data_IF_472149230523
#
_entry.id   IF_472149230523
#
_cell.length_a   1.000
_cell.length_b   1.000
_cell.length_c   1.000
_cell.angle_alpha   90.00
_cell.angle_beta   90.00
_cell.angle_gamma   90.00
#
_symmetry.space_group_name_H-M   'P 1'
#
loop_
_entity.id
_entity.type
_entity.pdbx_description
1 polymer ?
#
# COMPACT_ATOMS: atom_id res chain seq x y z
N UNK A 1 -6.52 19.39 -1.67
CA UNK A 1 -5.79 18.28 -1.02
C UNK A 1 -5.36 17.18 -2.46
N UNK A 2 -4.23 16.50 -2.15
CA UNK A 2 -3.66 15.33 -3.07
C UNK A 2 -3.67 14.30 -1.89
N UNK A 3 -4.01 13.19 -2.75
CA UNK A 3 -4.00 11.60 -2.47
C UNK A 3 -3.45 10.98 -3.33
N UNK A 4 -2.41 10.34 -2.48
CA UNK A 4 -1.85 8.95 -3.11
C UNK A 4 -2.22 8.15 -3.36
N UNK A 5 -2.40 7.37 -4.84
CA UNK A 5 -2.98 5.68 -5.01
C UNK A 5 -1.66 4.69 -5.45
N UNK A 6 -1.81 3.43 -4.31
CA UNK A 6 -0.83 2.51 -5.08
C UNK A 6 -1.59 1.21 -5.06
N UNK A 7 -1.12 -0.03 -6.22
CA UNK A 7 -1.71 -0.75 -6.26
C UNK A 7 -0.43 -2.21 -6.44
N UNK A 8 -0.93 -3.30 -5.51
CA UNK A 8 0.41 -3.89 -5.36
C UNK A 8 0.84 -4.86 -6.74
N UNK A 9 1.90 -5.05 -7.14
CA UNK A 9 2.37 -5.89 -8.00
C UNK A 9 3.23 -6.59 -7.99
N UNK A 10 3.73 -7.82 -8.42
CA UNK A 10 4.59 -8.66 -8.12
C UNK A 10 6.19 -8.34 -7.42
N UNK A 11 6.43 -7.10 -7.39
CA UNK A 11 7.90 -6.59 -6.75
C UNK A 11 7.56 -5.67 -5.46
N UNK A 12 5.91 -5.52 -5.09
CA UNK A 12 5.69 -4.54 -3.91
C UNK A 12 4.53 -3.65 -4.67
N UNK A 13 4.36 -3.06 -3.63
CA UNK A 13 3.33 -1.75 -3.58
C UNK A 13 3.86 -0.78 -4.20
N UNK A 14 3.52 -0.07 -5.43
CA UNK A 14 3.60 0.77 -6.16
C UNK A 14 2.84 1.93 -6.33
N UNK A 15 2.80 2.97 -5.97
CA UNK A 15 2.32 4.28 -6.29
C UNK A 15 2.33 5.02 -7.96
N UNK A 16 1.01 4.75 -8.32
CA UNK A 16 1.15 4.95 -9.92
C UNK A 16 0.30 6.30 -10.26
N UNK A 17 -0.69 6.87 -8.87
CA UNK A 17 -1.39 7.95 -9.37
C UNK A 17 -1.70 8.85 -8.04
N UNK A 18 -1.92 10.06 -8.20
CA UNK A 18 -2.08 11.32 -7.18
C UNK A 18 -3.51 11.93 -7.91
N UNK A 19 -4.34 12.24 -7.00
CA UNK A 19 -5.66 12.80 -7.40
C UNK A 19 -5.19 13.95 -6.54
N UNK A 20 -5.64 15.04 -7.50
CA UNK A 20 -5.65 16.50 -6.64
C UNK A 20 -7.25 16.91 -6.58
N UNK A 21 -7.57 17.24 -5.88
CA UNK A 21 -8.93 17.87 -5.32
C UNK A 21 -9.20 19.24 -4.96
N UNK A 22 -9.66 19.73 -5.80
CA UNK A 22 -10.12 21.49 -5.49
C UNK A 22 -11.74 21.76 -4.86
N UNK A 23 -12.03 20.61 -4.50
CA UNK A 23 -13.23 21.09 -3.41
C UNK A 23 -14.52 21.27 -4.03
N UNK A 24 -14.60 22.35 -4.54
CA UNK A 24 -16.00 23.29 -5.09
C UNK A 24 -16.07 23.95 -6.74
N UNK A 25 -14.55 23.82 -7.22
CA UNK A 25 -14.45 24.49 -8.35
C UNK A 25 -14.10 23.52 -9.65
N UNK A 26 -13.90 23.94 -10.82
CA UNK A 26 -13.62 22.60 -11.80
C UNK A 26 -12.22 23.79 -12.64
N UNK A 27 -11.23 22.42 -12.71
CA UNK A 27 -10.31 23.12 -13.25
C UNK A 27 -9.84 22.83 -14.82
N UNK A 28 -9.63 23.36 -15.75
CA UNK A 28 -8.58 23.08 -17.05
C UNK A 28 -8.25 23.37 -17.14
N UNK A 29 -7.38 22.77 -18.66
CA UNK A 29 -6.21 23.21 -19.19
C UNK A 29 -5.00 22.75 -18.73
N UNK A 30 -5.33 21.59 -18.07
CA UNK A 30 -3.87 20.72 -17.29
C UNK A 30 -3.24 19.59 -18.26
N UNK A 31 -2.20 19.89 -18.07
CA UNK A 31 -0.96 18.97 -19.14
C UNK A 31 0.15 18.17 -18.42
N UNK A 32 0.87 17.44 -18.56
CA UNK A 32 2.09 16.87 -18.41
C UNK A 32 2.89 17.78 -17.63
N UNK A 33 3.20 18.97 -17.87
CA UNK A 33 4.00 20.35 -17.49
C UNK A 33 3.37 21.39 -16.61
N UNK A 34 2.12 21.33 -16.27
CA UNK A 34 1.31 21.88 -15.67
C UNK A 34 1.90 21.61 -13.93
N UNK A 35 2.05 20.29 -13.80
CA UNK A 35 2.44 19.91 -12.25
C UNK A 35 3.90 19.80 -12.34
N UNK A 36 4.75 19.75 -11.63
CA UNK A 36 5.86 19.13 -11.19
C UNK A 36 5.67 18.14 -9.65
N UNK A 37 6.18 16.59 -9.72
CA UNK A 37 5.70 16.24 -8.20
C UNK A 37 6.74 15.66 -7.86
N UNK A 38 7.26 16.09 -6.68
CA UNK A 38 8.66 15.33 -5.81
C UNK A 38 8.05 14.11 -4.81
N UNK A 39 8.97 13.39 -5.33
CA UNK A 39 8.78 12.39 -4.16
C UNK A 39 10.09 11.54 -3.53
N UNK A 40 9.75 11.61 -1.94
CA UNK A 40 10.63 11.37 -1.20
C UNK A 40 10.50 10.03 -0.02
N UNK A 41 11.00 9.15 -0.48
CA UNK A 41 10.78 7.84 0.66
C UNK A 41 12.17 7.42 1.20
N UNK A 42 11.88 7.23 2.67
CA UNK A 42 12.68 6.88 3.41
C UNK A 42 12.62 5.82 4.74
N UNK A 43 13.57 5.05 4.58
CA UNK A 43 13.76 4.00 6.17
C UNK A 43 14.52 4.44 7.30
N UNK A 44 15.26 5.66 6.93
CA UNK A 44 15.81 6.40 7.76
C UNK A 44 15.31 5.95 9.30
N UNK A 45 15.51 5.99 10.53
CA UNK A 45 15.66 5.62 12.16
C UNK A 45 14.66 4.31 12.25
N UNK A 46 14.30 3.86 10.89
CA UNK A 46 14.12 2.44 10.98
C UNK A 46 15.02 1.57 10.80
N UNK A 47 16.12 1.51 10.50
CA UNK A 47 17.12 0.49 10.46
C UNK A 47 18.73 1.11 11.04
N UNK A 48 19.80 0.39 11.04
CA UNK A 48 20.52 1.02 11.06
C UNK A 48 21.05 1.48 9.81
N UNK A 49 22.33 2.59 10.66
CA UNK A 49 22.83 3.94 9.43
C UNK A 49 23.26 3.03 8.72
N UNK A 50 24.25 2.23 8.32
CA UNK A 50 25.02 1.71 8.21
C UNK A 50 24.40 0.32 7.24
N UNK A 51 22.85 0.32 7.42
CA UNK A 51 22.34 -1.01 6.78
C UNK A 51 21.88 0.10 5.29
N UNK A 52 22.26 -0.98 4.16
CA UNK A 52 21.80 -0.22 3.25
C UNK A 52 20.23 -0.90 2.62
N UNK A 53 19.26 0.25 2.32
CA UNK A 53 17.83 -0.03 1.95
C UNK A 53 18.07 -0.02 0.42
N UNK A 54 17.58 -0.60 0.00
CA UNK A 54 17.23 -0.74 -2.06
C UNK A 54 15.51 -0.52 -1.67
N UNK A 55 15.46 0.86 -1.98
CA UNK A 55 13.92 1.79 -2.54
C UNK A 55 13.65 2.89 -1.89
N UNK A 56 14.87 3.63 -1.03
CA UNK A 56 14.98 5.12 -0.62
C UNK A 56 14.67 5.67 -1.94
N UNK A 57 14.45 6.80 -2.16
CA UNK A 57 14.48 7.68 -3.19
C UNK A 57 14.15 9.15 -2.92
N UNK A 58 14.51 10.29 -3.27
CA UNK A 58 14.33 11.68 -3.44
C UNK A 58 14.29 11.99 -5.17
N UNK A 59 13.27 12.31 -5.39
CA UNK A 59 13.38 12.89 -7.21
C UNK A 59 11.94 13.46 -7.42
N UNK A 60 12.06 13.84 -8.92
CA UNK A 60 10.81 13.66 -8.95
C UNK A 60 10.34 12.70 -9.76
N UNK A 61 8.95 12.39 -10.17
CA UNK A 61 8.22 11.62 -10.60
C UNK A 61 7.74 11.84 -12.01
N UNK A 62 7.91 10.53 -12.87
CA UNK A 62 7.92 10.90 -13.85
C UNK A 62 6.08 11.05 -14.83
N UNK A 63 5.41 11.89 -14.92
CA UNK A 63 4.62 12.33 -15.36
C UNK A 63 4.20 11.76 -16.49
N UNK A 64 3.12 10.67 -16.86
CA UNK A 64 3.07 9.86 -18.13
C UNK A 64 1.66 10.34 -18.97
N UNK A 65 0.81 10.73 -18.06
CA UNK A 65 -0.51 11.41 -18.17
C UNK A 65 -1.18 12.23 -17.01
N UNK A 66 -2.18 13.05 -17.37
CA UNK A 66 -3.30 13.69 -16.97
C UNK A 66 -4.34 14.00 -16.79
N UNK A 67 -5.40 13.94 -16.36
CA UNK A 67 -6.89 13.71 -16.74
C UNK A 67 -7.24 14.90 -15.66
N UNK A 68 -8.52 15.43 -15.89
CA UNK A 68 -9.28 16.24 -15.77
C UNK A 68 -10.66 15.54 -15.61
N UNK A 69 -11.51 15.46 -14.17
CA UNK A 69 -12.24 14.82 -13.48
C UNK A 69 -13.84 15.68 -12.70
N UNK A 70 -13.81 16.12 -13.09
CA UNK A 70 -14.53 17.65 -12.84
C UNK A 70 -14.11 18.32 -11.89
N UNK A 71 -14.24 17.98 -10.06
CA UNK A 71 -13.30 18.95 -9.29
C UNK A 71 -12.26 18.14 -8.64
N UNK A 72 -11.85 17.38 -9.80
CA UNK A 72 -10.48 16.44 -9.54
C UNK A 72 -9.94 16.42 -10.74
N UNK A 73 -8.58 16.32 -10.66
CA UNK A 73 -7.24 16.10 -11.30
C UNK A 73 -6.25 15.14 -10.83
N UNK A 74 -6.24 13.91 -11.90
CA UNK A 74 -6.12 13.08 -11.89
C UNK A 74 -4.45 12.92 -12.79
N UNK A 75 -3.20 12.96 -11.40
CA UNK A 75 -1.69 12.83 -12.04
C UNK A 75 -1.32 11.40 -12.15
N UNK A 76 -1.19 10.29 -13.38
CA UNK A 76 -0.24 9.22 -13.41
C UNK A 76 0.82 9.31 -13.45
N UNK A 77 1.81 8.37 -12.97
CA UNK A 77 2.87 8.34 -13.05
C UNK A 77 3.63 6.86 -13.53
N UNK A 78 4.65 7.55 -14.00
CA UNK A 78 5.87 5.91 -14.66
C UNK A 78 6.08 5.00 -13.46
N UNK A 79 5.43 3.96 -13.62
CA UNK A 79 6.08 3.36 -12.47
C UNK A 79 7.51 2.48 -12.43
N UNK A 80 8.19 2.44 -13.50
CA UNK A 80 9.67 2.03 -13.52
C UNK A 80 10.40 3.45 -13.45
N UNK A 81 9.80 4.57 -13.15
CA UNK A 81 10.78 5.77 -13.02
C UNK A 81 12.01 6.17 -11.70
N UNK A 82 11.71 4.15 -10.64
CA UNK A 82 12.38 4.46 -9.96
C UNK A 82 12.11 4.96 -8.56
N UNK A 83 10.89 5.32 -8.57
CA UNK A 83 10.75 6.12 -7.39
C UNK A 83 9.21 5.80 -6.88
N UNK A 84 8.94 4.56 -7.84
CA UNK A 84 7.22 3.90 -7.21
C UNK A 84 6.78 3.31 -5.86
N UNK A 85 7.70 2.78 -5.35
CA UNK A 85 7.61 1.66 -4.41
C UNK A 85 7.29 2.44 -3.38
N UNK A 86 6.74 1.87 -2.05
CA UNK A 86 6.06 2.12 -0.84
C UNK A 86 7.13 1.40 0.09
N UNK A 87 8.01 0.44 -0.15
CA UNK A 87 8.60 -0.49 0.92
C UNK A 87 10.06 -0.22 0.13
N UNK A 88 11.36 -0.70 1.27
CA UNK A 88 12.60 -0.64 0.66
C UNK A 88 13.03 -1.92 1.27
N UNK A 89 13.85 -2.75 0.97
CA UNK A 89 14.32 -3.79 0.79
C UNK A 89 16.38 -4.04 1.62
N UNK A 90 16.14 -4.39 2.59
CA UNK A 90 17.27 -4.29 3.31
C UNK A 90 18.13 -5.39 3.10
N UNK A 91 20.17 -4.52 2.77
CA UNK A 91 20.56 -5.74 2.31
C UNK A 91 21.27 -6.79 3.34
N UNK A 92 21.20 -6.26 4.54
CA UNK A 92 22.22 -7.34 5.17
C UNK A 92 20.63 -8.32 6.17
N UNK A 93 19.65 -7.23 6.55
CA UNK A 93 18.80 -7.88 7.49
C UNK A 93 17.54 -8.36 6.36
N UNK A 94 17.80 -8.55 5.23
CA UNK A 94 16.88 -9.16 3.93
C UNK A 94 15.40 -9.65 3.99
N UNK A 95 14.95 -8.08 4.22
CA UNK A 95 13.95 -7.64 4.86
C UNK A 95 12.88 -6.57 4.34
N UNK A 96 11.58 -6.78 3.64
CA UNK A 96 11.14 -5.30 3.61
C UNK A 96 10.48 -4.94 4.38
N UNK A 97 11.04 -3.51 4.42
CA UNK A 97 10.40 -2.48 5.67
C UNK A 97 9.23 -1.41 4.70
N UNK A 98 8.67 -1.06 5.31
CA UNK A 98 7.61 -0.07 4.84
C UNK A 98 8.55 1.11 5.11
N UNK A 99 8.48 2.54 4.20
CA UNK A 99 9.18 3.54 3.98
C UNK A 99 8.24 4.23 4.40
N UNK A 100 8.84 5.80 4.43
CA UNK A 100 8.24 7.03 5.17
C UNK A 100 8.02 7.60 3.45
N UNK A 101 6.46 8.05 3.53
CA UNK A 101 6.60 9.01 2.16
C UNK A 101 6.39 10.26 2.17
N UNK A 102 6.87 10.95 1.67
CA UNK A 102 6.69 12.57 1.67
C UNK A 102 6.52 12.95 0.07
N UNK A 103 5.60 13.20 -0.56
CA UNK A 103 4.84 13.59 -1.86
C UNK A 103 4.89 14.89 -1.68
N UNK A 104 5.24 16.31 -2.48
CA UNK A 104 5.00 17.26 -2.72
C UNK A 104 4.43 17.70 -4.32
N UNK A 105 3.10 18.44 -4.21
CA UNK A 105 3.23 18.88 -5.48
C UNK A 105 3.42 20.45 -5.86
N UNK A 106 4.11 21.21 -6.85
CA UNK A 106 4.07 22.44 -7.47
C UNK A 106 3.08 22.21 -8.46
N UNK A 107 2.44 23.52 -8.70
CA UNK A 107 1.97 23.99 -9.68
C UNK A 107 2.46 24.89 -10.63
N UNK A 108 3.11 24.61 -12.18
CA UNK A 108 4.27 25.23 -12.25
C UNK A 108 3.63 27.05 -13.39
N UNK A 109 2.24 26.07 -13.98
CA UNK A 109 1.55 26.85 -14.45
C UNK A 109 0.09 27.25 -14.30
N UNK A 110 -0.26 28.67 -14.08
CA UNK A 110 -1.97 28.52 -13.33
C UNK A 110 -2.90 27.72 -14.14
N UNK A 111 -4.21 27.50 -13.93
CA UNK A 111 -4.97 26.43 -14.61
C UNK A 111 -6.33 27.59 -14.61
N UNK A 112 -7.09 27.07 -15.75
CA UNK A 112 -8.76 27.77 -15.55
C UNK A 112 -9.39 27.13 -14.92
N UNK A 113 -10.08 27.92 -13.58
CA UNK A 113 -11.00 27.24 -12.78
C UNK A 113 -12.44 28.12 -13.45
N UNK A 114 -13.33 27.44 -13.32
CA UNK A 114 -14.77 27.42 -13.12
C UNK A 114 -15.61 27.26 -11.97
N UNK A 115 -16.88 27.95 -11.65
CA UNK A 115 -17.33 27.29 -10.96
C UNK A 115 -18.74 26.08 -11.25
N UNK A 116 -19.09 25.21 -10.58
CA UNK A 116 -19.97 23.96 -10.64
C UNK A 116 -20.91 24.32 -11.83
N UNK A 117 -21.39 25.48 -11.95
CA UNK A 117 -22.37 26.01 -13.03
C UNK A 117 -21.87 25.95 -14.11
N UNK A 118 -20.45 26.40 -14.68
CA UNK A 118 -19.74 26.74 -15.52
C UNK A 118 -19.49 27.98 -15.51
N UNK A 119 -19.62 28.87 -14.55
CA UNK A 119 -19.18 30.39 -14.38
C UNK A 119 -17.47 30.43 -14.41
N UNK A 120 -16.91 31.33 -15.31
CA UNK A 120 -15.65 31.32 -15.59
C UNK A 120 -15.13 31.77 -14.39
N UNK A 121 -14.12 31.87 -13.25
CA UNK A 121 -13.56 32.24 -12.23
C UNK A 121 -12.34 32.65 -12.53
N UNK A 122 -11.71 32.50 -13.63
CA UNK A 122 -10.21 33.16 -13.77
C UNK A 122 -9.35 31.89 -14.06
N UNK A 123 -7.78 32.64 -14.10
CA UNK A 123 -7.14 31.54 -13.51
C UNK A 123 -6.41 31.43 -12.35
N UNK A 124 -6.22 30.29 -11.94
CA UNK A 124 -5.12 30.44 -10.45
C UNK A 124 -4.30 29.36 -10.39
N UNK A 125 -3.38 29.78 -9.29
CA UNK A 125 -2.29 28.58 -8.74
C UNK A 125 -2.51 28.39 -7.38
N UNK A 126 -3.02 27.05 -7.72
CA UNK A 126 -3.01 26.28 -5.74
C UNK A 126 -2.15 25.75 -4.84
N UNK A 127 -2.30 25.83 -3.84
CA UNK A 127 -1.21 25.12 -3.26
C UNK A 127 -1.57 23.93 -2.43
N UNK A 128 -1.14 22.52 -2.53
CA UNK A 128 -1.55 21.55 -2.35
C UNK A 128 -1.23 20.58 -1.00
N UNK A 129 -2.11 20.34 -0.20
CA UNK A 129 -1.39 19.74 1.19
C UNK A 129 -1.76 18.22 0.58
N UNK A 130 -0.19 17.50 0.94
CA UNK A 130 -0.24 16.13 0.42
C UNK A 130 -0.59 14.86 1.68
N UNK A 131 -1.37 14.34 1.33
CA UNK A 131 -2.05 13.42 2.37
C UNK A 131 -0.71 12.14 2.10
N UNK A 132 0.35 11.77 2.59
CA UNK A 132 1.38 11.01 2.38
C UNK A 132 1.03 9.52 2.86
N UNK A 133 -0.28 8.87 3.43
CA UNK A 133 -1.04 7.50 3.03
C UNK A 133 -1.14 7.22 1.86
N UNK A 134 -1.08 6.05 1.01
CA UNK A 134 -1.01 5.29 -0.21
C UNK A 134 -2.98 4.89 0.07
N UNK A 135 -3.49 5.13 -0.54
CA UNK A 135 -5.06 4.76 -0.88
C UNK A 135 -4.54 2.97 -2.28
N UNK A 136 -5.08 1.91 -1.51
CA UNK A 136 -4.89 1.11 -2.17
C UNK A 136 -6.39 -0.12 -2.22
N UNK A 137 -6.96 -0.47 -3.46
CA UNK A 137 -8.13 -0.79 -3.37
C UNK A 137 -7.82 -2.38 -2.98
N UNK A 138 -6.61 -3.04 -3.15
CA UNK A 138 -6.93 -4.37 -2.60
C UNK A 138 -6.18 -4.46 -1.35
N UNK A 139 -5.18 -3.54 -0.77
CA UNK A 139 -4.95 -3.52 0.62
C UNK A 139 -5.76 -3.20 1.80
N UNK A 140 -7.19 -2.40 1.20
CA UNK A 140 -7.89 -2.11 2.34
C UNK A 140 -9.29 -3.22 2.18
N UNK A 141 -9.22 -4.34 1.63
CA UNK A 141 -10.23 -5.67 2.13
C UNK A 141 -9.59 -6.28 2.97
N UNK A 142 -8.22 -5.80 3.61
CA UNK A 142 -7.71 -6.62 4.91
C UNK A 142 -8.03 -5.74 6.26
N UNK A 143 -8.06 -6.05 7.27
CA UNK A 143 -7.57 -5.85 8.55
C UNK A 143 -7.28 -6.61 9.05
N UNK A 144 -5.78 -5.06 9.60
CA UNK A 144 -4.70 -6.08 9.94
C UNK A 144 -4.56 -6.04 11.71
N UNK A 145 -4.41 -7.14 12.48
CA UNK A 145 -5.10 -8.21 13.44
C UNK A 145 -3.61 -8.14 14.25
N UNK A 146 -3.47 -7.74 15.46
CA UNK A 146 -2.39 -7.80 16.31
C UNK A 146 -2.44 -8.73 17.59
N UNK A 147 -1.88 -9.76 17.79
CA UNK A 147 -1.96 -10.99 18.69
C UNK A 147 -1.26 -10.88 19.45
N UNK A 148 -1.63 -10.26 21.06
CA UNK A 148 -0.74 -9.89 22.02
C UNK A 148 0.05 -11.98 22.51
N UNK A 149 1.32 -11.56 22.63
CA UNK A 149 1.82 -13.39 22.40
C UNK A 149 1.68 -14.35 21.40
N UNK A 150 0.64 -13.76 20.41
CA UNK A 150 0.65 -14.65 19.41
C UNK A 150 1.55 -13.77 18.04
N UNK A 151 1.38 -14.18 17.37
CA UNK A 151 1.45 -13.79 15.51
C UNK A 151 0.52 -13.18 15.10
N UNK A 152 1.15 -11.94 14.05
CA UNK A 152 0.03 -10.51 13.56
C UNK A 152 0.10 -11.32 12.75
N UNK A 153 -1.12 -10.86 11.59
CA UNK A 153 -1.69 -11.34 10.87
C UNK A 153 -2.90 -10.69 10.08
N UNK A 154 -2.81 -10.36 9.20
CA UNK A 154 -3.88 -9.84 7.89
C UNK A 154 -5.04 -10.27 7.77
N UNK A 155 -6.62 -9.86 7.58
CA UNK A 155 -7.26 -10.96 7.73
C UNK A 155 -8.29 -9.80 6.40
N UNK A 156 -8.91 -10.75 5.67
CA UNK A 156 -10.10 -10.87 4.92
C UNK A 156 -10.77 -11.53 5.32
N UNK A 157 -12.22 -10.91 5.16
CA UNK A 157 -13.29 -10.79 5.63
C UNK A 157 -14.33 -11.62 4.44
N UNK A 158 -14.60 -12.57 3.98
CA UNK A 158 -15.43 -13.30 3.19
C UNK A 158 -17.16 -13.39 3.38
N UNK A 159 -17.22 -12.87 4.33
CA UNK A 159 -18.92 -12.79 4.76
C UNK A 159 -19.08 -14.34 5.44
N UNK A 160 -19.86 -14.90 4.59
CA UNK A 160 -20.64 -16.09 4.79
C UNK A 160 -19.85 -16.90 3.88
N UNK A 161 -18.85 -17.70 4.48
CA UNK A 161 -17.73 -18.38 3.95
C UNK A 161 -17.59 -19.62 5.01
N UNK A 162 -17.41 -21.44 4.18
CA UNK A 162 -16.85 -22.66 4.92
C UNK A 162 -15.63 -22.86 4.76
N UNK A 163 -14.88 -21.88 4.19
CA UNK A 163 -12.99 -21.92 4.04
C UNK A 163 -12.34 -20.72 4.23
N UNK A 164 -11.29 -21.24 5.26
CA UNK A 164 -10.42 -20.56 5.09
C UNK A 164 -9.10 -20.43 4.84
N UNK A 165 -7.94 -19.73 3.72
CA UNK A 165 -6.96 -20.14 3.01
C UNK A 165 -5.92 -19.51 4.14
N UNK A 166 -4.87 -19.97 4.64
CA UNK A 166 -3.99 -19.63 5.10
C UNK A 166 -2.45 -19.42 4.41
N UNK A 167 -1.97 -17.78 4.58
CA UNK A 167 -0.60 -17.66 3.84
C UNK A 167 0.36 -17.56 4.56
N UNK A 168 1.45 -18.35 4.44
CA UNK A 168 2.55 -17.86 4.64
C UNK A 168 3.97 -17.15 3.74
N UNK A 169 4.04 -15.76 4.26
CA UNK A 169 5.16 -15.68 3.52
C UNK A 169 6.42 -15.68 3.19
N UNK A 170 7.35 -15.52 2.48
CA UNK A 170 8.98 -16.00 2.40
C UNK A 170 9.74 -15.29 3.47
N UNK A 171 10.63 -15.12 2.87
CA UNK A 171 12.18 -14.50 4.11
C UNK A 171 12.26 -13.37 4.46
N UNK A 172 11.81 -12.49 2.93
CA UNK A 172 11.63 -10.81 3.07
C UNK A 172 10.73 -10.44 3.61
N UNK A 173 9.59 -11.18 4.06
CA UNK A 173 8.18 -10.05 4.72
C UNK A 173 8.03 -10.50 6.22
N UNK A 174 8.83 -11.23 6.32
CA UNK A 174 8.96 -11.46 8.34
C UNK A 174 9.10 -9.72 8.54
N UNK A 175 8.77 -9.86 10.17
CA UNK A 175 9.19 -8.68 10.85
C UNK A 175 10.88 -8.12 10.96
N UNK A 176 11.11 -6.89 10.94
CA UNK A 176 12.52 -6.63 10.97
C UNK A 176 12.62 -5.60 12.43
N UNK A 177 13.09 -6.25 13.24
CA UNK A 177 13.94 -6.17 14.55
C UNK A 177 12.67 -5.59 15.49
N UNK A 178 11.36 -6.47 15.64
CA UNK A 178 10.52 -6.52 16.28
C UNK A 178 9.41 -5.11 15.81
N UNK A 179 9.45 -4.32 14.83
CA UNK A 179 8.58 -3.34 14.86
C UNK A 179 7.35 -3.68 14.81
N UNK A 180 7.03 -4.91 14.59
CA UNK A 180 5.61 -5.71 14.51
C UNK A 180 4.68 -4.66 13.20
N UNK A 181 5.31 -4.37 12.39
CA UNK A 181 4.45 -3.75 11.16
C UNK A 181 3.23 -4.09 10.90
N UNK A 182 3.65 -5.50 10.34
CA UNK A 182 2.85 -6.49 10.15
C UNK A 182 1.80 -6.02 8.60
N UNK A 183 2.70 -5.73 7.36
CA UNK A 183 2.54 -5.22 6.17
C UNK A 183 3.19 -5.45 5.35
N UNK A 184 4.31 -6.25 5.87
CA UNK A 184 5.07 -6.40 4.44
C UNK A 184 4.61 -7.53 3.80
N UNK A 185 4.09 -8.53 4.40
CA UNK A 185 3.19 -9.82 4.29
C UNK A 185 2.19 -9.22 3.01
N UNK A 186 1.63 -8.06 3.08
CA UNK A 186 0.82 -7.92 2.67
C UNK A 186 1.38 -6.84 1.09
N UNK A 187 1.98 -6.44 1.35
CA UNK A 187 2.54 -4.89 0.37
C UNK A 187 3.84 -5.77 -0.06
N UNK A 188 4.64 -6.26 0.18
CA UNK A 188 5.61 -6.49 -0.45
C UNK A 188 5.46 -7.31 -2.28
N UNK A 189 4.59 -8.25 -2.16
CA UNK A 189 3.95 -8.92 -3.45
C UNK A 189 2.84 -9.51 -3.43
N UNK A 190 2.51 -9.99 -4.95
CA UNK A 190 0.69 -10.47 -4.33
C UNK A 190 0.59 -11.78 -3.93
N UNK A 191 1.27 -12.26 -2.90
CA UNK A 191 0.78 -13.51 -2.59
C UNK A 191 0.03 -13.99 -1.62
N UNK A 192 -0.39 -12.46 -1.16
CA UNK A 192 -1.47 -12.18 0.26
C UNK A 192 -2.85 -11.74 -0.76
N UNK A 193 -2.83 -10.52 -1.33
CA UNK A 193 -3.92 -10.35 -1.93
C UNK A 193 -4.46 -11.03 -3.13
N UNK A 194 -3.61 -11.66 -3.74
CA UNK A 194 -4.33 -12.93 -5.25
C UNK A 194 -5.36 -13.50 -4.51
N UNK A 195 -5.22 -14.31 -3.10
CA UNK A 195 -6.75 -14.61 -2.44
C UNK A 195 -7.76 -14.38 -2.21
N UNK A 196 -8.23 -12.78 -2.31
CA UNK A 196 -9.02 -12.16 -1.78
C UNK A 196 -9.60 -11.08 -3.32
N UNK A 197 -8.72 -11.75 -4.87
CA UNK A 197 -9.34 -11.45 -5.87
C UNK A 197 -10.63 -11.80 -6.23
N UNK A 198 -11.64 -11.51 -7.08
CA UNK A 198 -13.13 -11.94 -6.94
C UNK A 198 -12.87 -13.46 -7.62
N UNK A 199 -11.51 -13.75 -8.65
CA UNK A 199 -11.53 -14.81 -9.80
C UNK A 199 -10.99 -16.05 -8.61
N UNK A 200 -10.18 -15.60 -7.61
CA UNK A 200 -9.57 -16.40 -6.74
C UNK A 200 -10.99 -16.83 -5.88
N UNK A 201 -11.86 -16.01 -5.66
CA UNK A 201 -12.90 -16.11 -4.84
C UNK A 201 -14.00 -17.16 -5.12
N UNK A 202 -13.91 -16.61 -6.83
CA UNK A 202 -15.08 -17.51 -7.24
C UNK A 202 -14.72 -18.78 -7.67
N UNK A 203 -13.37 -19.06 -7.64
CA UNK A 203 -12.57 -20.71 -7.42
C UNK A 203 -13.10 -21.29 -6.30
N UNK A 204 -12.54 -20.62 -5.14
CA UNK A 204 -12.83 -21.24 -3.85
C UNK A 204 -13.93 -21.20 -3.20
N UNK A 205 -15.02 -20.80 -3.79
CA UNK A 205 -16.71 -20.76 -3.77
C UNK A 205 -16.36 -19.66 -2.49
N UNK A 206 -15.75 -18.53 -2.39
CA UNK A 206 -15.75 -17.58 -1.33
C UNK A 206 -14.90 -18.16 0.01
N UNK A 207 -13.45 -17.54 0.13
CA UNK A 207 -12.78 -18.30 1.40
C UNK A 207 -12.58 -16.93 2.33
N UNK A 208 -12.38 -16.76 3.49
CA UNK A 208 -11.35 -15.87 4.19
C UNK A 208 -10.37 -16.07 3.85
N UNK A 209 -9.15 -15.02 4.56
CA UNK A 209 -7.62 -15.15 4.25
C UNK A 209 -7.31 -14.92 5.57
N UNK A 210 -6.27 -15.41 5.63
CA UNK A 210 -5.15 -15.11 6.59
C UNK A 210 -3.98 -15.27 6.58
N UNK A 211 -3.21 -13.95 6.70
CA UNK A 211 -1.90 -13.67 6.25
C UNK A 211 -0.83 -13.78 7.26
N UNK A 212 -0.72 -14.68 7.74
CA UNK A 212 0.75 -13.76 9.04
C UNK A 212 1.42 -13.47 8.58
N UNK A 213 2.36 -12.38 9.37
CA UNK A 213 3.89 -11.91 9.65
C UNK A 213 4.75 -12.87 10.34
N UNK A 214 5.78 -13.51 9.73
CA UNK A 214 6.78 -14.40 11.30
C UNK A 214 7.30 -12.81 12.15
N UNK A 215 7.35 -13.14 13.26
CA UNK A 215 8.12 -11.80 13.76
C UNK A 215 9.72 -11.49 13.86
N UNK A 216 10.59 -12.60 12.84
CA UNK A 216 11.44 -13.13 12.22
C UNK A 216 11.75 -13.64 11.02
N UNK A 217 11.53 -15.12 11.06
CA UNK A 217 11.54 -15.69 9.93
C UNK A 217 10.51 -17.21 10.67
N UNK A 218 10.15 -17.83 9.11
CA UNK A 218 9.66 -19.06 9.56
C UNK A 218 10.60 -20.34 9.38
N UNK A 219 12.17 -20.22 9.36
CA UNK A 219 12.97 -21.13 9.46
C UNK A 219 13.16 -21.58 10.44
N UNK A 220 12.96 -21.11 11.89
CA UNK A 220 13.08 -22.08 13.01
C UNK A 220 11.38 -22.00 13.80
N UNK A 221 10.80 -21.69 12.66
CA UNK A 221 9.39 -22.23 13.60
C UNK A 221 8.98 -22.83 14.49
N UNK A 222 9.54 -24.26 14.13
CA UNK A 222 8.98 -25.30 15.05
C UNK A 222 9.60 -25.09 16.50
N UNK A 223 10.91 -24.95 16.53
CA UNK A 223 11.91 -24.68 17.63
C UNK A 223 11.39 -23.37 18.71
N UNK A 224 10.79 -22.22 17.69
CA UNK A 224 10.48 -20.96 18.80
C UNK A 224 8.91 -21.47 18.70
N UNK A 225 8.29 -21.70 19.00
CA UNK A 225 6.71 -22.37 18.91
C UNK A 225 6.21 -21.48 17.87
N UNK A 226 6.28 -21.43 17.02
CA UNK A 226 5.70 -20.27 16.41
C UNK A 226 4.77 -21.19 15.25
N UNK A 227 4.28 -22.54 14.89
CA UNK A 227 3.99 -23.43 14.61
C UNK A 227 2.65 -23.56 15.22
N UNK A 228 2.83 -23.56 16.77
CA UNK A 228 1.62 -23.96 17.57
C UNK A 228 0.85 -22.71 18.28
N UNK A 229 1.61 -21.59 17.82
CA UNK A 229 0.87 -20.17 18.21
C UNK A 229 0.38 -20.25 16.70
N UNK A 230 0.52 -20.24 15.36
CA UNK A 230 -0.46 -20.57 14.18
C UNK A 230 -1.51 -21.23 14.29
N UNK A 231 -1.10 -22.65 14.63
CA UNK A 231 -2.44 -23.56 14.61
C UNK A 231 -3.57 -23.05 15.86
N UNK A 232 -3.21 -22.50 16.90
CA UNK A 232 -3.93 -21.86 17.75
C UNK A 232 -5.10 -21.12 17.12
N UNK A 233 -4.48 -20.05 16.86
CA UNK A 233 -4.96 -18.71 16.09
C UNK A 233 -6.06 -19.10 14.86
N UNK A 234 -5.72 -19.96 13.78
CA UNK A 234 -5.94 -20.46 12.95
C UNK A 234 -7.66 -21.21 13.48
N UNK A 235 -7.46 -22.02 14.78
CA UNK A 235 -8.38 -22.56 15.22
C UNK A 235 -9.13 -21.70 16.29
N UNK A 236 -8.83 -20.57 16.63
CA UNK A 236 -10.35 -19.00 17.22
C UNK A 236 -10.65 -18.32 15.94
N UNK A 237 -9.85 -18.66 14.77
CA UNK A 237 -10.62 -17.61 13.47
C UNK A 237 -11.51 -19.01 13.05
N UNK A 238 -11.71 -20.15 12.73
CA UNK A 238 -11.95 -21.25 12.50
C UNK A 238 -13.47 -21.58 13.06
N UNK A 239 -13.22 -21.20 14.72
CA UNK A 239 -14.08 -21.31 15.24
C UNK A 239 -15.17 -20.05 15.68
N UNK A 240 -14.45 -19.09 15.75
CA UNK A 240 -15.56 -17.82 15.75
C UNK A 240 -16.29 -17.69 14.45
N UNK A 241 -15.85 -18.00 12.91
CA UNK A 241 -16.45 -18.10 11.78
C UNK A 241 -17.48 -19.24 11.87
N UNK A 242 -17.31 -20.08 12.15
CA UNK A 242 -17.59 -20.89 11.87
C UNK A 242 -17.52 -22.08 10.82
N UNK A 243 -16.35 -22.23 11.12
CA UNK A 243 -15.90 -22.52 9.46
C UNK A 243 -15.78 -24.34 9.97
N UNK A 244 -16.17 -25.39 9.11
CA UNK A 244 -15.92 -26.54 9.48
C UNK A 244 -15.37 -27.20 8.36
N UNK A 245 -13.92 -27.64 9.52
CA UNK A 245 -12.52 -28.28 8.65
C UNK A 245 -12.91 -29.52 8.02
#
# INVERSE_FOLDING_TARGET
AAQLYGRIEDNGQAIYKMVLDYGNVKVSGVDKDTYTVHAKTTTEGKRPADEKAYGDYDQDRTIVRVEEKGTKVEIYFDENDGAAGTLSYLSTGARNIPSDNNYTVTQNTPVKVSAMDGTDLGEDTFVYSCTNTVVDEEAVKFTSVKVENGINYQYYDAGNADSLIVWFHGNGEGDYNGSQNNVAQLLANRGTVAWATDEAQDIFGNAHVMAFQAPDTWYYAQKDGLLEKAYNEIQEVVAKKGINP
#
